data_IF_271526624360
#
_entry.id   IF_271526624360
#
_cell.length_a   1.000
_cell.length_b   1.000
_cell.length_c   1.000
_cell.angle_alpha   90.00
_cell.angle_beta   90.00
_cell.angle_gamma   90.00
#
_symmetry.space_group_name_H-M   'P 1'
#
loop_
_entity.id
_entity.type
_entity.pdbx_description
1 polymer ?
#
# COMPACT_ATOMS: atom_id res chain seq x y z
N UNK A 1 -2.20 9.33 27.61
CA UNK A 1 -2.15 8.17 26.76
C UNK A 1 -0.99 7.00 27.74
N UNK A 2 -1.26 5.77 27.51
CA UNK A 2 0.27 4.90 28.57
C UNK A 2 0.23 3.89 27.52
N UNK A 3 0.75 4.43 26.46
CA UNK A 3 1.17 3.38 24.97
C UNK A 3 2.20 2.62 26.01
N UNK A 4 1.84 1.24 25.37
CA UNK A 4 2.97 0.11 26.15
C UNK A 4 3.64 -0.08 27.55
N UNK A 5 2.94 1.02 28.64
CA UNK A 5 3.53 1.28 29.80
C UNK A 5 4.68 1.85 30.01
N UNK A 6 6.08 1.95 29.03
CA UNK A 6 7.38 2.21 28.57
C UNK A 6 7.71 2.45 27.15
N UNK A 7 8.87 3.04 27.11
CA UNK A 7 9.73 3.39 25.88
C UNK A 7 10.01 2.37 25.04
N UNK A 8 10.25 1.33 25.39
CA UNK A 8 10.57 0.19 24.63
C UNK A 8 9.65 -0.57 23.85
N UNK A 9 8.26 -0.88 24.54
CA UNK A 9 7.12 -1.39 24.14
C UNK A 9 6.16 -0.22 23.56
N UNK A 10 6.41 1.11 23.63
CA UNK A 10 5.79 2.53 22.25
C UNK A 10 6.80 2.12 21.25
N UNK A 11 7.70 1.64 21.27
CA UNK A 11 9.08 1.69 20.05
C UNK A 11 8.33 0.40 19.10
N UNK A 12 7.65 -0.69 20.22
CA UNK A 12 7.43 -1.68 19.49
C UNK A 12 5.87 -1.79 18.84
N UNK A 13 5.05 -1.28 19.75
CA UNK A 13 3.95 -1.18 19.42
C UNK A 13 3.75 -0.16 17.93
N UNK A 14 4.40 1.28 17.86
CA UNK A 14 4.24 2.29 16.54
C UNK A 14 5.07 0.96 15.46
N UNK A 15 6.24 0.26 15.67
CA UNK A 15 7.07 0.08 14.88
C UNK A 15 5.94 -1.61 14.04
N UNK A 16 5.44 -2.47 15.31
CA UNK A 16 4.17 -3.08 14.66
C UNK A 16 2.94 -2.52 13.68
N UNK A 17 2.49 -1.46 14.57
CA UNK A 17 1.58 -0.87 13.59
C UNK A 17 1.82 0.02 12.20
N UNK A 18 2.88 1.11 12.25
CA UNK A 18 3.09 1.34 10.77
C UNK A 18 4.21 1.00 9.74
N UNK A 19 4.80 -0.66 10.59
CA UNK A 19 5.90 -1.49 9.36
C UNK A 19 5.37 -2.59 9.79
N UNK A 20 4.82 -3.26 10.56
CA UNK A 20 4.78 -4.83 10.45
C UNK A 20 3.44 -5.16 9.53
N UNK A 21 2.32 -4.40 10.44
CA UNK A 21 1.06 -4.63 9.67
C UNK A 21 1.33 -4.87 8.41
N UNK A 22 1.07 -3.32 7.73
CA UNK A 22 1.54 -3.08 6.19
C UNK A 22 2.05 -4.05 5.80
N UNK A 23 3.30 -4.36 6.06
CA UNK A 23 3.92 -5.52 5.41
C UNK A 23 3.05 -6.69 5.38
N UNK A 24 3.25 -7.17 6.25
CA UNK A 24 2.24 -8.49 6.28
C UNK A 24 0.91 -8.52 5.31
N UNK A 25 -0.07 -6.99 5.75
CA UNK A 25 -0.88 -6.85 4.76
C UNK A 25 -0.84 -6.80 3.14
N UNK A 26 0.10 -6.39 2.47
CA UNK A 26 -0.08 -5.77 1.59
C UNK A 26 1.00 -7.63 1.34
N UNK A 27 1.36 -8.36 1.92
CA UNK A 27 1.89 -9.71 1.30
C UNK A 27 0.51 -10.38 0.81
N UNK A 28 -0.33 -10.49 1.96
CA UNK A 28 -1.69 -11.44 1.89
C UNK A 28 -2.25 -10.81 0.62
N UNK A 29 -2.86 -9.14 1.04
CA UNK A 29 -3.65 -8.51 -0.19
C UNK A 29 -3.13 -8.56 -1.56
N UNK A 30 -1.84 -8.08 -1.96
CA UNK A 30 -1.57 -8.08 -3.30
C UNK A 30 -0.99 -9.09 -3.81
N UNK A 31 0.56 -9.77 -2.55
CA UNK A 31 1.14 -11.06 -3.48
C UNK A 31 0.71 -12.32 -3.69
N UNK A 32 -0.80 -12.31 -2.60
CA UNK A 32 -1.73 -13.88 -2.63
C UNK A 32 -2.56 -13.47 -3.33
N UNK A 33 -3.83 -12.59 -2.54
CA UNK A 33 -4.79 -12.85 -2.76
C UNK A 33 -5.10 -12.32 -4.19
N UNK A 34 -4.32 -11.16 -4.27
CA UNK A 34 -4.56 -10.36 -6.24
C UNK A 34 -4.39 -10.89 -6.55
N UNK A 35 -2.57 -11.11 -6.65
CA UNK A 35 -2.37 -11.90 -7.45
C UNK A 35 -2.56 -13.14 -8.07
N UNK A 36 -3.04 -13.97 -6.78
CA UNK A 36 -3.74 -15.15 -7.38
C UNK A 36 -5.15 -15.38 -7.94
N UNK A 37 -5.78 -14.33 -7.41
CA UNK A 37 -7.35 -13.87 -8.15
C UNK A 37 -6.83 -13.36 -9.54
N UNK A 38 -5.97 -12.52 -9.95
CA UNK A 38 -6.04 -12.31 -11.51
C UNK A 38 -5.29 -13.42 -12.06
N UNK A 39 -4.26 -14.13 -11.43
CA UNK A 39 -3.36 -15.11 -12.59
C UNK A 39 -4.58 -16.31 -12.61
N UNK A 40 -5.63 -16.88 -11.68
CA UNK A 40 -6.60 -17.67 -12.20
C UNK A 40 -7.69 -17.06 -12.86
N UNK A 41 -7.85 -15.99 -12.83
CA UNK A 41 -9.74 -15.22 -13.66
C UNK A 41 -8.46 -15.17 -14.80
N UNK A 42 -7.36 -14.28 -15.45
CA UNK A 42 -6.66 -14.50 -16.90
C UNK A 42 -6.56 -15.74 -17.13
N UNK A 43 -6.65 -17.03 -16.53
CA UNK A 43 -7.24 -17.98 -18.14
C UNK A 43 -8.66 -18.37 -19.09
N UNK A 44 -9.53 -17.55 -17.69
CA UNK A 44 -10.62 -17.05 -18.59
C UNK A 44 -11.06 -16.09 -18.99
N UNK A 45 -10.72 -14.99 -18.71
CA UNK A 45 -11.00 -13.40 -19.24
C UNK A 45 -9.74 -12.33 -19.67
N UNK A 46 -10.06 -11.80 -20.83
CA UNK A 46 -8.74 -11.16 -20.73
C UNK A 46 -7.94 -10.66 -19.44
N UNK A 47 -6.91 -10.29 -19.71
CA UNK A 47 -5.85 -10.09 -18.25
C UNK A 47 -6.47 -8.69 -17.78
N UNK A 48 -6.73 -7.54 -18.56
CA UNK A 48 -7.00 -6.49 -18.42
C UNK A 48 -8.18 -6.21 -17.54
N UNK A 49 -9.16 -7.22 -17.84
CA UNK A 49 -10.93 -7.92 -17.17
C UNK A 49 -10.25 -8.29 -15.62
N UNK A 50 -9.22 -9.21 -15.52
CA UNK A 50 -8.90 -10.21 -15.36
C UNK A 50 -8.13 -9.16 -13.51
N UNK A 51 -7.29 -8.41 -14.07
CA UNK A 51 -6.77 -7.42 -12.67
C UNK A 51 -7.75 -6.12 -12.59
N UNK A 52 -8.80 -6.09 -13.07
CA UNK A 52 -9.80 -5.06 -12.71
C UNK A 52 -10.24 -6.01 -11.35
N UNK A 53 -10.99 -7.65 -11.87
CA UNK A 53 -11.66 -7.67 -11.03
C UNK A 53 -10.94 -8.05 -9.51
N UNK A 54 -9.97 -8.57 -10.12
CA UNK A 54 -8.87 -9.09 -8.91
C UNK A 54 -8.50 -8.17 -7.64
N UNK A 55 -8.50 -6.92 -8.43
CA UNK A 55 -8.48 -5.23 -7.50
C UNK A 55 -9.39 -5.43 -6.92
N UNK A 56 -11.07 -5.37 -7.30
CA UNK A 56 -11.94 -4.85 -6.57
C UNK A 56 -12.27 -6.24 -5.24
N UNK A 57 -11.93 -7.74 -5.74
CA UNK A 57 -12.03 -8.69 -4.54
C UNK A 57 -11.13 -8.35 -3.89
N UNK A 58 -9.91 -7.89 -3.94
CA UNK A 58 -8.64 -8.15 -2.93
C UNK A 58 -9.13 -6.55 -2.16
N UNK A 59 -9.94 -5.55 -2.78
CA UNK A 59 -9.75 -4.15 -1.98
C UNK A 59 -11.28 -4.62 -0.88
N UNK A 60 -12.06 -5.25 -1.69
CA UNK A 60 -13.63 -5.47 -0.55
C UNK A 60 -12.53 -6.32 0.48
N UNK A 61 -12.25 -7.23 -0.04
CA UNK A 61 -11.87 -8.11 1.32
C UNK A 61 -11.17 -7.17 2.62
N UNK A 62 -10.42 -6.41 1.87
CA UNK A 62 -9.40 -5.40 2.43
C UNK A 62 -10.42 -4.58 3.61
N UNK A 63 -11.40 -4.10 2.91
CA UNK A 63 -12.10 -3.35 3.66
C UNK A 63 -13.30 -4.37 4.77
N UNK A 64 -13.70 -5.16 4.43
CA UNK A 64 -14.44 -6.13 5.28
C UNK A 64 -13.91 -6.39 6.41
N UNK A 65 -12.28 -6.16 6.93
CA UNK A 65 -11.55 -7.00 7.61
C UNK A 65 -10.97 -5.41 8.78
N UNK A 66 -11.12 -4.48 8.10
CA UNK A 66 -11.24 -2.97 8.65
C UNK A 66 -12.64 -2.51 8.94
N UNK A 67 -13.90 -3.19 8.87
CA UNK A 67 -14.97 -2.48 9.43
C UNK A 67 -15.11 -3.03 10.90
N UNK A 68 -14.60 -2.08 11.80
CA UNK A 68 -14.91 -1.93 13.14
C UNK A 68 -15.93 -0.74 13.23
N UNK A 69 -17.10 -1.46 14.10
CA UNK A 69 -18.19 -0.47 14.34
C UNK A 69 -17.80 0.93 14.97
N UNK A 70 -16.55 1.38 15.59
CA UNK A 70 -16.43 2.62 15.10
C UNK A 70 -16.14 3.42 14.17
N UNK A 71 -15.46 2.36 13.09
CA UNK A 71 -14.74 2.94 12.08
C UNK A 71 -15.56 2.46 11.00
N UNK A 72 -16.83 2.20 10.92
CA UNK A 72 -17.51 1.93 9.51
C UNK A 72 -18.17 2.71 8.35
N UNK A 73 -17.76 3.91 8.75
CA UNK A 73 -17.92 5.16 8.06
C UNK A 73 -16.77 5.51 6.84
N UNK A 74 -15.31 4.41 7.37
CA UNK A 74 -14.42 5.21 6.50
C UNK A 74 -14.04 3.60 5.44
N UNK A 75 -15.00 3.07 5.76
CA UNK A 75 -15.24 2.02 3.86
C UNK A 75 -14.67 2.27 3.12
N UNK A 76 -15.42 3.48 2.41
CA UNK A 76 -14.86 4.34 1.28
C UNK A 76 -13.41 4.52 1.08
N UNK A 77 -13.09 4.93 2.44
CA UNK A 77 -11.43 5.57 1.99
C UNK A 77 -10.87 4.06 1.78
N UNK A 78 -10.98 3.19 2.76
CA UNK A 78 -10.50 1.58 2.53
C UNK A 78 -10.69 1.30 1.67
N UNK A 79 -11.65 1.13 0.71
CA UNK A 79 -11.58 0.49 -0.75
C UNK A 79 -11.01 1.29 -1.63
N UNK A 80 -10.64 2.55 -1.74
CA UNK A 80 -10.18 3.38 -2.48
C UNK A 80 -8.44 3.10 -2.18
N UNK A 81 -8.11 3.04 -1.18
CA UNK A 81 -6.76 3.02 -0.57
C UNK A 81 -6.74 1.20 -1.43
N UNK A 82 -7.16 0.31 -0.77
CA UNK A 82 -7.16 -0.76 -1.30
C UNK A 82 -6.90 -1.18 -2.94
N UNK A 83 -7.81 -0.56 -3.76
CA UNK A 83 -7.56 -0.42 -5.01
C UNK A 83 -6.46 -0.08 -5.54
N UNK A 84 -5.65 1.83 -4.83
CA UNK A 84 -4.14 2.58 -5.17
C UNK A 84 -3.47 1.23 -4.96
N UNK A 85 -3.67 0.30 -4.29
CA UNK A 85 -2.15 -0.33 -3.55
C UNK A 85 -2.02 -1.59 -4.75
N UNK A 86 -3.51 -2.21 -5.16
CA UNK A 86 -3.55 -2.94 -6.26
C UNK A 86 -3.47 -2.15 -7.83
N UNK A 87 -3.55 -1.88 -7.85
CA UNK A 87 -3.05 -0.79 -9.37
C UNK A 87 -1.08 -0.19 -9.22
N UNK A 88 -1.04 0.20 -7.67
CA UNK A 88 0.46 0.92 -7.42
C UNK A 88 1.40 -0.58 -7.69
N UNK A 89 0.77 -2.02 -7.31
CA UNK A 89 1.31 -3.55 -7.75
C UNK A 89 1.81 -3.84 -8.73
N UNK A 90 0.16 -3.65 -9.78
CA UNK A 90 0.32 -4.13 -11.14
C UNK A 90 1.02 -3.31 -11.86
N UNK A 91 1.01 -2.00 -11.68
CA UNK A 91 1.74 -0.98 -12.64
C UNK A 91 3.42 -1.15 -12.41
N UNK A 92 4.04 -1.20 -11.12
CA UNK A 92 4.90 -1.46 -11.04
C UNK A 92 5.63 -2.46 -10.72
N UNK A 93 4.99 -3.65 -10.91
CA UNK A 93 5.54 -5.23 -10.61
C UNK A 93 6.36 -5.39 -9.10
N UNK A 94 6.15 -4.49 -8.37
CA UNK A 94 7.13 -4.70 -7.52
C UNK A 94 6.23 -4.83 -6.15
N UNK A 95 6.39 -4.83 -4.79
CA UNK A 95 5.73 -5.44 -4.36
C UNK A 95 6.14 -3.86 -3.60
N UNK A 96 7.01 -3.75 -2.85
CA UNK A 96 7.86 -2.40 -2.31
C UNK A 96 6.69 -1.60 -2.20
N UNK A 97 6.20 -0.88 -3.62
CA UNK A 97 5.83 0.30 -3.88
C UNK A 97 4.08 0.32 -3.33
N UNK A 98 3.43 -0.94 -2.98
CA UNK A 98 2.37 -0.26 -2.03
C UNK A 98 2.44 -0.91 -0.98
N UNK A 99 3.88 -1.07 -0.12
CA UNK A 99 4.31 -1.38 1.06
C UNK A 99 4.37 -0.24 1.35
N UNK A 100 5.40 0.63 1.03
CA UNK A 100 5.41 1.40 1.30
C UNK A 100 4.47 3.19 1.19
N UNK A 101 3.56 2.88 0.42
CA UNK A 101 2.54 3.90 0.33
C UNK A 101 1.45 3.15 1.48
N UNK A 102 1.58 2.01 1.91
CA UNK A 102 1.23 2.08 3.17
C UNK A 102 1.94 1.97 4.54
N UNK A 103 2.64 1.91 4.74
CA UNK A 103 3.68 2.19 6.29
C UNK A 103 3.22 4.09 6.00
N UNK A 104 3.76 4.72 4.82
CA UNK A 104 3.31 5.95 4.99
C UNK A 104 1.95 6.82 5.17
N UNK A 105 0.75 5.99 4.92
CA UNK A 105 -0.56 6.13 5.23
C UNK A 105 -0.71 5.80 6.72
N UNK A 106 -0.11 4.77 7.04
CA UNK A 106 -0.75 4.00 8.73
C UNK A 106 0.55 4.93 9.71
N UNK A 107 1.30 5.66 9.27
CA UNK A 107 2.59 6.10 9.71
C UNK A 107 1.56 8.31 10.11
N UNK A 108 0.99 7.99 9.05
CA UNK A 108 0.52 9.63 9.38
C UNK A 108 -1.53 9.43 10.04
N UNK A 109 -1.28 8.26 9.80
CA UNK A 109 -2.72 7.63 10.72
C UNK A 109 -2.57 7.75 12.35
N UNK A 110 -1.39 7.55 12.35
CA UNK A 110 -0.51 7.17 14.02
C UNK A 110 -0.33 8.19 14.63
N UNK A 111 0.35 9.04 13.34
CA UNK A 111 0.85 10.07 14.09
C UNK A 111 -0.19 11.14 14.62
N UNK A 112 -1.55 11.23 13.50
CA UNK A 112 -2.64 12.31 13.79
C UNK A 112 -3.37 11.72 15.45
N UNK A 113 -3.17 10.59 15.22
CA UNK A 113 -4.03 10.06 16.79
C UNK A 113 -3.34 10.23 18.02
N UNK A 114 -2.10 10.09 17.72
CA UNK A 114 -1.13 10.68 18.44
C UNK A 114 -1.36 12.24 19.31
N UNK A 115 -1.41 12.67 17.80
CA UNK A 115 -1.54 14.47 18.26
C UNK A 115 -3.29 15.17 18.56
N UNK A 116 -3.75 14.14 18.47
CA UNK A 116 -5.12 14.65 18.95
C UNK A 116 -5.88 15.55 18.19
N UNK A 117 -5.40 14.99 16.82
CA UNK A 117 -5.93 15.76 15.34
C UNK A 117 -7.07 15.16 15.17
N UNK A 118 -8.02 16.51 15.74
CA UNK A 118 -9.42 16.28 15.10
C UNK A 118 -9.70 16.91 13.60
N UNK A 119 -8.97 16.15 12.70
CA UNK A 119 -8.73 16.73 11.65
C UNK A 119 -9.92 15.73 10.69
N UNK A 120 -11.75 15.36 10.86
CA UNK A 120 -12.55 14.92 10.49
C UNK A 120 -12.30 14.25 9.03
N UNK A 121 -12.17 12.77 8.63
CA UNK A 121 -12.13 12.69 7.20
C UNK A 121 -12.85 12.97 6.59
N UNK A 122 -14.05 13.80 6.39
CA UNK A 122 -15.00 14.16 6.04
C UNK A 122 -13.73 15.42 4.97
N UNK A 123 -12.54 15.82 5.26
CA UNK A 123 -12.06 16.96 4.41
C UNK A 123 -11.78 16.29 2.88
N UNK A 124 -12.41 17.09 1.70
CA UNK A 124 -12.49 16.01 0.54
C UNK A 124 -11.08 16.14 -0.28
N UNK A 125 -10.02 17.28 0.42
CA UNK A 125 -8.63 16.74 0.19
C UNK A 125 -7.94 15.91 0.20
N UNK A 126 -8.37 15.32 1.82
CA UNK A 126 -7.51 13.90 1.87
C UNK A 126 -7.65 12.62 0.88
N UNK A 127 -8.62 12.82 -0.17
CA UNK A 127 -9.10 11.97 -0.93
C UNK A 127 -8.34 12.44 -2.28
N UNK A 128 -8.05 13.24 -2.46
CA UNK A 128 -6.87 13.80 -3.56
C UNK A 128 -4.97 13.32 -3.25
N UNK A 129 -5.13 13.71 -1.86
CA UNK A 129 -3.86 13.00 -1.46
C UNK A 129 -3.50 11.67 -1.32
N UNK A 130 -4.80 10.99 -1.29
CA UNK A 130 -4.54 9.43 -0.89
C UNK A 130 -4.31 9.01 -2.40
N UNK A 131 -5.15 9.23 -3.41
CA UNK A 131 -5.04 9.02 -5.16
C UNK A 131 -3.58 9.67 -5.58
N UNK A 132 -3.23 10.80 -5.28
CA UNK A 132 -1.96 10.90 -5.39
C UNK A 132 -0.42 10.58 -4.56
N UNK A 133 -0.46 10.52 -3.85
CA UNK A 133 0.48 9.73 -2.80
C UNK A 133 0.63 8.24 -3.22
N UNK A 134 -0.05 7.58 -4.02
CA UNK A 134 0.85 6.01 -4.43
C UNK A 134 1.25 6.56 -5.89
N UNK A 135 0.58 7.16 -6.39
CA UNK A 135 1.28 8.05 -8.01
C UNK A 135 2.59 8.29 -7.77
N UNK A 136 2.66 9.79 -6.50
CA UNK A 136 4.12 10.07 -6.15
C UNK A 136 5.26 8.77 -5.37
N UNK A 137 4.75 7.79 -4.77
CA UNK A 137 5.21 6.68 -3.99
C UNK A 137 6.13 5.79 -5.53
N UNK A 138 4.71 5.80 -6.59
CA UNK A 138 5.47 5.08 -7.88
C UNK A 138 6.24 5.96 -8.13
N UNK A 139 6.23 6.70 -8.78
CA UNK A 139 7.24 7.54 -9.30
C UNK A 139 8.33 7.77 -8.82
N UNK A 140 8.60 7.86 -7.48
CA UNK A 140 9.96 7.78 -6.23
C UNK A 140 10.47 6.62 -6.45
N UNK A 141 9.85 5.51 -6.14
CA UNK A 141 10.34 4.29 -6.62
C UNK A 141 11.05 3.78 -7.61
N UNK A 142 10.00 3.97 -9.03
CA UNK A 142 10.94 4.15 -10.07
C UNK A 142 11.90 4.92 -10.19
N UNK A 143 12.00 6.09 -10.31
CA UNK A 143 12.75 7.14 -10.01
C UNK A 143 14.15 6.27 -9.13
N UNK A 144 14.04 5.91 -8.07
CA UNK A 144 15.52 5.45 -6.99
C UNK A 144 15.67 4.27 -8.08
N UNK A 145 14.76 3.01 -8.25
CA UNK A 145 15.74 2.17 -9.16
C UNK A 145 16.13 2.21 -10.20
N UNK A 146 15.94 3.60 -11.07
CA UNK A 146 16.62 4.13 -11.79
C UNK A 146 18.31 4.59 -11.54
N UNK A 147 18.15 5.54 -10.42
CA UNK A 147 19.17 5.93 -10.48
C UNK A 147 19.94 4.93 -9.27
N UNK A 148 19.88 3.71 -9.08
CA UNK A 148 20.61 2.46 -8.41
C UNK A 148 20.97 1.50 -9.27
N UNK A 149 20.26 1.75 -10.64
CA UNK A 149 20.45 0.99 -11.23
C UNK A 149 21.43 0.43 -12.67
N UNK A 150 21.36 2.41 -12.84
CA UNK A 150 22.96 2.26 -13.90
C UNK A 150 23.79 2.85 -13.32
N UNK A 151 25.01 1.57 -13.12
CA UNK A 151 26.07 1.52 -13.26
C UNK A 151 26.29 0.47 -14.55
N UNK A 152 26.56 1.22 -15.42
CA UNK A 152 26.86 0.17 -16.94
C UNK A 152 28.64 -0.38 -16.72
N UNK A 153 28.27 -1.97 -16.67
CA UNK A 153 29.43 -2.82 -16.67
C UNK A 153 30.36 -2.53 -17.30
N UNK A 154 31.72 -1.74 -16.43
CA UNK A 154 32.93 -0.97 -17.01
C UNK A 154 33.34 -2.92 -17.63
N UNK A 155 33.19 -2.64 -18.74
CA UNK A 155 34.36 -3.76 -19.83
C UNK A 155 34.37 -5.37 -20.13
N UNK A 156 33.72 -4.97 -21.49
CA UNK A 156 33.20 -6.21 -21.94
C UNK A 156 34.18 -5.77 -23.56
N UNK A 157 35.80 -6.13 -24.17
CA UNK A 157 36.07 -5.91 -25.17
C UNK A 157 35.42 -5.90 -26.25
N UNK A 158 35.40 -5.47 -27.70
CA UNK A 158 34.97 -5.60 -28.41
C UNK A 158 36.19 -6.66 -29.16
N UNK A 159 35.40 -7.72 -29.51
CA UNK A 159 36.10 -8.98 -30.48
C UNK A 159 35.40 -8.15 -31.62
N UNK A 160 36.46 -8.47 -32.76
CA UNK A 160 36.34 -7.95 -33.91
C UNK A 160 35.83 -9.15 -34.93
#
# INVERSE_FOLDING_TARGET
>A
MGLGTGAAADLCLIAAIVIVAPVAEEYLFRALLHKGARDGLARWMPRTLAIGVAAAISSVVFVQIHLDPAQVGYWPIYLVFGLACALAYEFTGSLAAPILVHVLNNGWAFWRGASGGDAAFSSPWLYVVLVLAPVAAVTLSVGMGRLLGDRPAAGAPSTR
#
